data_IF_977681638962
#
_entry.id   IF_977681638962
#
_cell.length_a   1.000
_cell.length_b   1.000
_cell.length_c   1.000
_cell.angle_alpha   90.00
_cell.angle_beta   90.00
_cell.angle_gamma   90.00
#
_symmetry.space_group_name_H-M   'P 1'
#
loop_
_entity.id
_entity.type
_entity.pdbx_description
1 polymer ?
#
# COMPACT_ATOMS: atom_id res chain seq x y z
N UNK A 1 18.67 11.55 -19.68
CA UNK A 1 17.67 11.07 -18.34
C UNK A 1 16.20 12.21 -17.84
N UNK A 2 17.01 13.62 -18.13
CA UNK A 2 15.69 14.44 -18.05
C UNK A 2 14.71 15.15 -19.12
N UNK A 3 15.00 14.94 -20.32
CA UNK A 3 13.84 14.36 -21.28
C UNK A 3 12.88 13.22 -20.97
N UNK A 4 13.78 12.30 -20.66
CA UNK A 4 12.80 10.74 -20.59
C UNK A 4 11.85 11.00 -19.56
N UNK A 5 12.11 11.66 -18.05
CA UNK A 5 11.57 12.17 -16.85
C UNK A 5 10.33 12.87 -17.59
N UNK A 6 10.52 13.81 -18.27
CA UNK A 6 9.33 14.98 -19.00
C UNK A 6 8.32 14.27 -20.15
N UNK A 7 9.11 12.94 -20.56
CA UNK A 7 8.32 12.96 -21.21
C UNK A 7 7.18 11.52 -20.87
N UNK A 8 7.79 10.90 -19.47
CA UNK A 8 7.13 10.04 -18.91
C UNK A 8 5.86 10.89 -18.26
N UNK A 9 6.34 12.09 -17.68
CA UNK A 9 5.43 12.83 -16.71
C UNK A 9 4.32 13.42 -17.95
N UNK A 10 4.63 13.96 -19.44
CA UNK A 10 3.52 14.13 -20.21
C UNK A 10 2.43 13.32 -20.51
N UNK A 11 2.85 12.07 -20.43
CA UNK A 11 2.04 10.68 -20.89
C UNK A 11 1.69 10.38 -19.56
N UNK A 12 1.79 10.43 -18.24
CA UNK A 12 1.11 10.35 -17.13
C UNK A 12 0.02 11.57 -17.19
N UNK A 13 0.64 12.47 -17.82
CA UNK A 13 -0.49 13.97 -17.40
C UNK A 13 -1.77 13.61 -18.48
N UNK A 14 -1.54 12.59 -19.32
CA UNK A 14 -2.56 12.75 -20.28
C UNK A 14 -3.68 11.52 -19.97
N UNK A 15 -3.46 10.58 -18.54
CA UNK A 15 -4.04 9.89 -17.71
C UNK A 15 -5.08 10.23 -17.41
N UNK A 16 -6.57 10.14 -17.74
CA UNK A 16 -7.99 11.26 -17.10
C UNK A 16 -8.49 10.58 -15.72
N UNK A 17 -8.06 9.29 -15.04
CA UNK A 17 -8.82 8.20 -14.28
C UNK A 17 -7.58 7.41 -13.86
N UNK A 18 -5.99 7.03 -14.07
CA UNK A 18 -5.54 6.41 -13.65
C UNK A 18 -4.51 7.69 -12.99
N UNK A 19 -4.27 8.47 -13.45
CA UNK A 19 -2.91 9.33 -12.98
C UNK A 19 -3.06 10.10 -11.50
N UNK A 20 -4.49 9.47 -10.55
CA UNK A 20 -4.13 9.71 -9.47
C UNK A 20 -3.66 8.43 -8.27
N UNK A 21 -3.71 7.46 -9.14
CA UNK A 21 -3.25 6.11 -8.97
C UNK A 21 -1.82 5.74 -9.26
N UNK A 22 -1.46 6.15 -10.29
CA UNK A 22 0.03 6.15 -10.64
C UNK A 22 0.65 7.27 -9.79
N UNK A 23 -0.01 8.30 -9.71
CA UNK A 23 0.74 8.97 -8.70
C UNK A 23 1.07 8.83 -6.89
N UNK A 24 -0.25 7.84 -6.30
CA UNK A 24 -0.12 7.55 -5.54
C UNK A 24 0.97 6.23 -5.21
N UNK A 25 1.31 5.54 -6.36
CA UNK A 25 2.08 4.13 -6.86
C UNK A 25 3.49 4.99 -6.80
N UNK A 26 3.48 6.23 -7.04
CA UNK A 26 4.86 6.99 -7.17
C UNK A 26 5.33 7.44 -5.79
N UNK A 27 4.47 7.95 -5.53
CA UNK A 27 4.37 8.39 -3.94
C UNK A 27 5.64 7.73 -3.15
N UNK A 28 5.17 6.65 -2.84
CA UNK A 28 5.86 5.57 -2.17
C UNK A 28 6.81 5.41 -2.49
N UNK A 29 7.70 5.76 -3.45
CA UNK A 29 8.89 5.81 -4.32
C UNK A 29 9.72 6.99 -4.23
N UNK A 30 8.76 8.26 -3.58
CA UNK A 30 9.38 9.40 -3.73
C UNK A 30 10.65 9.38 -2.55
N UNK A 31 10.75 8.66 -1.53
CA UNK A 31 12.13 8.48 -0.32
C UNK A 31 13.05 7.92 -0.77
N UNK A 32 13.03 7.40 -2.42
CA UNK A 32 14.07 6.65 -3.00
C UNK A 32 14.91 7.47 -3.93
N UNK A 33 14.19 8.45 -4.51
CA UNK A 33 14.80 9.45 -5.40
C UNK A 33 15.61 10.00 -4.47
N UNK A 34 16.91 10.19 -5.63
CA UNK A 34 18.08 10.89 -5.01
C UNK A 34 17.54 12.57 -4.82
N UNK A 35 18.19 13.19 -4.22
CA UNK A 35 17.92 14.85 -3.56
C UNK A 35 17.93 14.93 -4.80
N UNK A 36 18.81 15.37 -5.71
CA UNK A 36 18.61 16.25 -6.79
C UNK A 36 17.43 16.15 -7.64
N UNK A 37 16.81 15.15 -7.70
CA UNK A 37 15.79 14.96 -9.05
C UNK A 37 14.10 14.73 -8.10
N UNK A 38 14.10 15.01 -6.74
CA UNK A 38 13.68 14.79 -5.50
C UNK A 38 12.27 15.92 -5.56
N UNK A 39 12.94 16.82 -6.13
CA UNK A 39 12.01 18.10 -6.10
C UNK A 39 11.33 18.19 -7.46
N UNK A 40 11.85 18.49 -8.72
CA UNK A 40 11.27 18.27 -9.79
C UNK A 40 10.30 17.08 -9.81
N UNK A 41 10.23 16.11 -9.24
CA UNK A 41 9.41 14.73 -8.97
C UNK A 41 8.37 14.79 -8.02
N UNK A 42 8.44 15.19 -6.76
CA UNK A 42 7.51 15.98 -6.11
C UNK A 42 7.05 16.73 -6.52
N UNK A 43 7.18 17.70 -7.72
CA UNK A 43 6.04 18.97 -8.02
C UNK A 43 5.45 18.14 -9.10
N UNK A 44 6.15 17.05 -9.79
CA UNK A 44 5.13 16.20 -11.31
C UNK A 44 4.20 15.49 -10.18
N UNK A 45 4.69 14.51 -8.80
CA UNK A 45 3.52 13.89 -8.51
C UNK A 45 2.54 14.71 -7.84
N UNK A 46 2.84 16.03 -6.84
CA UNK A 46 1.75 16.91 -6.97
C UNK A 46 0.63 17.17 -7.99
N UNK A 47 1.58 17.37 -8.90
CA UNK A 47 0.55 17.78 -10.03
C UNK A 47 -0.44 16.31 -10.46
N UNK A 48 -0.37 15.43 -10.42
CA UNK A 48 -0.15 14.16 -10.59
C UNK A 48 -1.89 13.88 -9.86
N UNK A 49 -1.65 14.03 -8.65
CA UNK A 49 -2.61 13.81 -7.45
C UNK A 49 -3.22 15.03 -6.97
N UNK A 50 -3.13 16.21 -7.87
CA UNK A 50 -3.70 17.14 -7.56
C UNK A 50 -5.52 17.12 -8.13
N UNK A 51 -6.15 17.37 -7.41
CA UNK A 51 -7.38 16.91 -7.56
C UNK A 51 -8.43 17.17 -8.77
N UNK A 52 -8.76 16.48 -9.06
CA UNK A 52 -10.02 17.03 -10.54
C UNK A 52 -10.80 17.48 -9.97
N UNK A 53 -11.61 18.56 -10.80
CA UNK A 53 -12.32 19.12 -9.94
C UNK A 53 -13.55 18.14 -9.58
N UNK A 54 -14.20 18.70 -8.19
CA UNK A 54 -15.49 17.86 -7.84
C UNK A 54 -16.50 17.74 -9.24
N UNK A 55 -17.05 16.38 -9.02
CA UNK A 55 -18.35 15.89 -9.57
C UNK A 55 -19.27 17.23 -9.49
N UNK A 56 -20.13 17.06 -10.16
CA UNK A 56 -21.12 18.54 -9.86
C UNK A 56 -22.15 17.38 -8.91
N UNK A 57 -22.37 18.40 -8.09
CA UNK A 57 -23.54 17.80 -6.89
C UNK A 57 -24.64 17.16 -7.54
N UNK A 58 -25.46 17.54 -8.83
CA UNK A 58 -26.42 16.96 -9.19
C UNK A 58 -26.32 15.61 -9.93
N UNK A 59 -24.96 15.44 -9.91
CA UNK A 59 -24.41 13.90 -10.65
C UNK A 59 -24.35 12.76 -9.43
N UNK A 60 -23.64 13.52 -8.44
CA UNK A 60 -23.78 12.43 -7.05
C UNK A 60 -25.09 12.33 -6.46
N UNK A 61 -26.68 13.44 -6.24
CA UNK A 61 -27.31 13.32 -6.35
C UNK A 61 -28.18 11.94 -7.51
N UNK A 62 -27.84 11.92 -8.37
CA UNK A 62 -28.13 11.11 -9.43
C UNK A 62 -27.91 9.77 -9.08
N UNK A 63 -26.44 9.72 -9.07
CA UNK A 63 -26.05 8.25 -8.67
C UNK A 63 -26.86 8.01 -7.06
N UNK A 64 -26.62 8.78 -6.29
CA UNK A 64 -27.69 8.08 -4.90
C UNK A 64 -28.68 7.78 -5.24
N UNK A 65 -29.52 8.45 -6.22
CA UNK A 65 -31.33 7.79 -6.42
C UNK A 65 -30.72 6.82 -7.44
N UNK A 66 -29.69 6.58 -7.86
CA UNK A 66 -29.75 4.59 -8.88
C UNK A 66 -29.60 3.45 -7.77
N UNK A 67 -28.30 4.02 -6.98
CA UNK A 67 -28.04 3.25 -5.80
C UNK A 67 -28.88 2.74 -4.55
N UNK A 68 -29.00 4.16 -4.04
CA UNK A 68 -29.61 3.80 -2.70
C UNK A 68 -30.96 4.12 -3.18
N UNK A 69 -32.15 4.44 -3.70
CA UNK A 69 -33.39 4.64 -4.28
C UNK A 69 -33.75 6.10 -4.27
N UNK A 70 -34.69 6.03 -4.82
CA UNK A 70 -35.15 7.63 -5.21
C UNK A 70 -35.61 8.62 -3.65
N UNK A 71 -35.61 7.72 -2.74
CA UNK A 71 -35.60 8.16 -0.89
C UNK A 71 -34.69 8.30 0.00
N UNK A 72 -33.66 8.04 -1.13
CA UNK A 72 -32.19 8.17 -0.36
C UNK A 72 -31.81 9.04 0.56
N UNK A 73 -32.05 10.65 0.49
CA UNK A 73 -32.06 11.91 1.86
C UNK A 73 -33.04 11.02 2.71
N UNK A 74 -34.19 10.55 2.97
CA UNK A 74 -34.81 9.61 4.13
C UNK A 74 -33.76 9.09 5.07
N UNK A 75 -32.75 8.43 4.38
CA UNK A 75 -31.88 7.52 5.47
C UNK A 75 -30.69 8.78 5.92
N UNK A 76 -30.70 9.92 5.47
CA UNK A 76 -29.71 11.20 6.39
C UNK A 76 -30.56 12.07 6.35
N UNK A 77 -30.38 12.12 8.06
CA UNK A 77 -30.78 14.01 8.85
C UNK A 77 -30.17 15.15 8.06
N UNK A 78 -28.72 14.94 7.71
CA UNK A 78 -28.58 15.90 6.75
C UNK A 78 -27.28 15.02 6.07
N UNK A 79 -26.96 15.94 4.75
CA UNK A 79 -26.16 15.70 3.72
C UNK A 79 -25.42 16.88 3.08
N UNK A 80 -23.98 17.23 3.13
CA UNK A 80 -22.89 18.22 3.01
C UNK A 80 -23.25 17.82 1.41
N UNK A 81 -23.49 18.78 0.56
CA UNK A 81 -23.24 18.80 -0.77
C UNK A 81 -22.09 19.06 -1.37
N UNK A 82 -20.91 19.72 -0.69
CA UNK A 82 -19.41 20.18 -0.64
C UNK A 82 -18.85 18.75 -0.43
N UNK A 83 -17.99 18.14 -2.06
CA UNK A 83 -17.38 16.92 -1.04
C UNK A 83 -16.16 17.44 -0.07
N UNK A 84 -16.05 16.50 1.02
CA UNK A 84 -15.16 16.47 2.40
C UNK A 84 -13.53 16.36 1.52
N UNK A 85 -13.77 15.10 0.59
CA UNK A 85 -12.62 14.64 0.38
C UNK A 85 -12.89 14.33 -1.53
N UNK A 86 -11.96 14.01 -2.26
CA UNK A 86 -11.84 13.21 -3.19
C UNK A 86 -11.21 11.76 -3.02
N UNK A 87 -11.56 11.02 -3.59
CA UNK A 87 -10.98 9.61 -3.55
C UNK A 87 -10.28 9.73 -5.16
N UNK A 88 -9.65 8.39 -5.60
CA UNK A 88 -8.85 7.78 -6.32
C UNK A 88 -9.99 7.90 -8.25
N UNK A 89 -11.05 7.37 -7.66
CA UNK A 89 -12.33 7.06 -9.12
C UNK A 89 -13.60 7.76 -8.06
N UNK A 90 -13.57 8.42 -7.26
CA UNK A 90 -14.90 9.37 -6.83
C UNK A 90 -14.94 10.31 -5.79
N UNK A 91 -15.90 10.54 -5.29
CA UNK A 91 -15.71 11.71 -4.15
C UNK A 91 -16.46 11.27 -2.75
N UNK A 92 -15.83 12.01 -1.50
CA UNK A 92 -16.64 11.45 -0.35
C UNK A 92 -17.14 12.87 0.28
N UNK A 93 -18.28 12.43 0.99
CA UNK A 93 -19.09 13.54 1.11
C UNK A 93 -19.18 13.65 2.51
N UNK A 94 -19.90 14.13 3.84
CA UNK A 94 -19.98 14.03 5.36
C UNK A 94 -21.48 14.58 5.21
N UNK A 95 -21.82 13.60 6.12
CA UNK A 95 -23.13 13.27 6.31
C UNK A 95 -23.71 13.06 7.83
N UNK A 96 -24.96 13.21 7.99
CA UNK A 96 -25.67 12.26 9.44
C UNK A 96 -26.83 11.26 8.76
N UNK A 97 -26.45 10.26 9.84
CA UNK A 97 -27.29 9.53 9.09
C UNK A 97 -28.64 9.24 9.59
N UNK A 98 -29.66 8.97 9.64
CA UNK A 98 -31.13 8.99 9.96
C UNK A 98 -30.96 8.74 11.53
N UNK A 99 -29.97 7.77 12.26
CA UNK A 99 -29.82 7.08 13.53
C UNK A 99 -28.82 8.20 14.41
N UNK A 100 -28.52 9.55 13.28
CA UNK A 100 -27.59 10.20 14.11
C UNK A 100 -25.86 10.55 14.19
N UNK A 101 -25.43 8.92 13.43
CA UNK A 101 -23.87 8.75 13.42
C UNK A 101 -23.67 10.02 12.10
N UNK A 102 -22.30 10.42 12.30
CA UNK A 102 -21.64 10.80 11.45
C UNK A 102 -20.67 10.23 10.83
N UNK A 103 -21.01 10.12 9.42
CA UNK A 103 -20.92 9.29 7.98
C UNK A 103 -20.34 9.69 7.05
N UNK A 104 -19.22 9.16 6.35
CA UNK A 104 -18.72 9.22 5.40
C UNK A 104 -19.73 8.71 3.91
N UNK A 105 -19.63 9.59 2.90
CA UNK A 105 -20.21 8.64 2.23
C UNK A 105 -19.79 8.61 0.98
N UNK A 106 -19.38 7.89 0.48
CA UNK A 106 -17.96 7.51 -1.16
C UNK A 106 -18.68 7.32 -2.43
N UNK A 107 -18.38 7.95 -3.05
CA UNK A 107 -19.66 8.25 -4.47
C UNK A 107 -18.86 8.01 -5.39
N UNK A 108 -18.93 6.85 -6.04
CA UNK A 108 -17.81 6.74 -7.54
C UNK A 108 -18.25 7.73 -8.83
N UNK A 109 -16.99 8.23 -9.52
CA UNK A 109 -17.18 8.55 -10.56
C UNK A 109 -18.11 8.01 -11.82
N UNK A 110 -19.75 8.32 -12.69
CA UNK A 110 -20.08 8.00 -13.27
C UNK A 110 -19.01 7.81 -14.63
N UNK A 111 -18.86 6.30 -15.18
CA UNK A 111 -17.88 6.33 -16.24
C UNK A 111 -16.85 6.03 -15.75
N UNK A 112 -16.00 5.83 -14.60
CA UNK A 112 -14.88 5.84 -13.94
C UNK A 112 -13.96 4.54 -14.52
N UNK A 113 -14.80 3.22 -14.85
CA UNK A 113 -14.69 2.42 -15.49
C UNK A 113 -14.35 1.90 -16.46
N UNK A 114 -14.70 3.27 -17.42
CA UNK A 114 -14.49 3.13 -18.95
C UNK A 114 -13.33 4.00 -18.61
N UNK A 115 -13.23 4.92 -18.17
CA UNK A 115 -12.10 5.70 -17.93
C UNK A 115 -10.91 5.19 -17.95
N UNK A 116 -11.00 4.33 -17.07
CA UNK A 116 -9.46 3.81 -16.52
C UNK A 116 -9.40 2.50 -17.63
N UNK A 117 -10.06 2.10 -17.93
CA UNK A 117 -9.96 0.86 -19.16
C UNK A 117 -9.29 1.66 -20.14
N UNK A 118 -9.68 2.84 -20.07
CA UNK A 118 -9.04 3.47 -21.90
C UNK A 118 -7.40 3.75 -21.32
N UNK A 119 -7.49 4.43 -20.07
CA UNK A 119 -5.95 4.85 -19.57
C UNK A 119 -5.13 3.66 -19.59
N UNK A 120 -5.55 2.68 -19.01
CA UNK A 120 -4.80 0.93 -18.73
C UNK A 120 -4.55 0.74 -20.24
N UNK A 121 -5.55 0.44 -21.17
CA UNK A 121 -5.17 0.05 -22.63
C UNK A 121 -3.79 1.52 -23.52
N UNK A 122 -4.25 2.63 -22.93
CA UNK A 122 -2.94 3.58 -23.14
C UNK A 122 -1.40 3.33 -23.11
N UNK A 123 -1.63 2.94 -21.36
CA UNK A 123 -0.02 1.98 -21.10
C UNK A 123 0.12 0.91 -21.10
N UNK A 124 -0.64 -0.18 -21.53
CA UNK A 124 -0.17 -1.58 -21.86
C UNK A 124 0.48 -0.92 -23.64
N UNK A 125 -0.35 -0.35 -24.52
CA UNK A 125 0.13 -0.19 -25.68
C UNK A 125 1.94 0.68 -25.29
N UNK A 126 2.20 1.24 -24.18
CA UNK A 126 3.63 2.38 -24.13
C UNK A 126 4.37 1.10 -23.96
N UNK A 127 3.60 -0.21 -23.49
CA UNK A 127 4.97 -1.02 -22.47
C UNK A 127 6.71 -1.01 -22.74
N UNK A 128 6.01 -1.47 -24.42
CA UNK A 128 7.26 -1.75 -25.16
C UNK A 128 8.22 -0.47 -25.26
N UNK A 129 7.48 1.17 -24.94
CA UNK A 129 9.01 1.93 -24.74
C UNK A 129 9.39 2.30 -23.62
N UNK A 130 8.46 2.05 -22.53
CA UNK A 130 8.75 1.83 -21.09
C UNK A 130 10.36 0.84 -21.35
N UNK A 131 9.60 -0.49 -22.05
CA UNK A 131 10.55 -1.57 -21.55
C UNK A 131 12.02 -1.27 -22.38
N UNK A 132 12.28 -0.92 -23.45
CA UNK A 132 13.28 0.10 -24.07
C UNK A 132 14.05 1.04 -23.03
N UNK A 133 13.03 2.01 -22.52
CA UNK A 133 13.67 2.94 -21.99
C UNK A 133 14.82 2.78 -20.39
N UNK A 134 13.56 1.09 -19.98
CA UNK A 134 14.17 0.78 -18.68
C UNK A 134 14.38 -1.22 -18.83
N UNK A 135 15.66 -1.24 -19.91
CA UNK A 135 15.76 -2.83 -19.93
C UNK A 135 15.25 -3.83 -18.97
N UNK A 136 15.80 -3.25 -17.63
CA UNK A 136 15.73 -4.33 -16.80
C UNK A 136 14.89 -4.62 -15.66
N UNK A 137 13.43 -3.99 -16.18
CA UNK A 137 12.17 -3.59 -15.46
C UNK A 137 10.90 -4.57 -16.46
N UNK A 138 9.91 -5.40 -15.86
CA UNK A 138 9.54 -6.05 -16.80
C UNK A 138 8.30 -4.93 -17.16
N UNK A 139 7.96 -4.03 -17.64
CA UNK A 139 7.34 -3.36 -17.98
C UNK A 139 5.61 -3.99 -18.03
N UNK A 140 5.73 -5.06 -18.75
CA UNK A 140 4.79 -5.48 -19.02
C UNK A 140 3.45 -6.29 -17.50
N UNK A 141 4.37 -6.62 -17.13
CA UNK A 141 3.84 -7.55 -15.89
C UNK A 141 3.55 -6.04 -14.73
N UNK A 142 4.34 -5.23 -14.78
CA UNK A 142 3.94 -3.85 -13.55
C UNK A 142 2.38 -2.96 -14.23
N UNK A 143 2.63 -3.27 -15.66
CA UNK A 143 0.77 -2.95 -16.62
C UNK A 143 -0.34 -3.69 -16.40
N UNK A 144 0.35 -5.56 -16.37
CA UNK A 144 -0.47 -6.06 -16.35
C UNK A 144 -1.80 -6.06 -14.63
N UNK A 145 -0.38 -6.26 -13.64
CA UNK A 145 -0.53 -6.03 -12.39
C UNK A 145 -1.37 -4.63 -11.84
N UNK A 146 -0.94 -3.66 -12.38
CA UNK A 146 -1.91 -1.89 -12.28
C UNK A 146 -3.45 -2.00 -13.05
N UNK A 147 -3.41 -3.30 -14.23
CA UNK A 147 -4.64 -3.21 -14.43
C UNK A 147 -5.41 -4.12 -13.57
N UNK A 148 -5.07 -5.41 -13.04
CA UNK A 148 -5.59 -6.05 -12.58
C UNK A 148 -6.23 -5.60 -11.07
N UNK A 149 -5.17 -5.07 -10.37
CA UNK A 149 -5.70 -4.20 -9.37
C UNK A 149 -6.77 -2.61 -9.58
N UNK A 150 -6.57 -1.92 -10.52
CA UNK A 150 -7.72 -1.16 -10.66
C UNK A 150 -9.08 -1.56 -11.20
N UNK A 151 -8.98 -3.04 -11.78
CA UNK A 151 -10.53 -3.47 -11.76
C UNK A 151 -11.32 -4.07 -10.57
N UNK A 152 -10.46 -4.37 -9.38
CA UNK A 152 -10.88 -4.10 -7.83
C UNK A 152 -11.13 -3.07 -7.20
N UNK A 153 -10.50 -2.28 -7.57
CA UNK A 153 -10.98 -0.84 -6.80
C UNK A 153 -12.01 0.09 -7.39
N UNK A 154 -13.02 -0.62 -8.51
CA UNK A 154 -14.50 -0.53 -9.21
C UNK A 154 -15.39 -1.25 -8.62
N UNK A 155 -15.04 -2.26 -7.03
CA UNK A 155 -15.93 -2.90 -7.17
C UNK A 155 -16.07 -2.27 -5.63
N UNK A 156 -17.17 -1.37 -5.06
CA UNK A 156 -17.49 -1.02 -3.95
C UNK A 156 -18.57 -1.98 -3.35
N UNK A 157 -18.69 -3.42 -4.12
CA UNK A 157 -19.24 -3.78 -2.97
C UNK A 157 -18.06 -5.20 -2.20
N UNK A 158 -17.36 -5.49 -2.96
CA UNK A 158 -16.01 -6.16 -2.05
C UNK A 158 -15.67 -5.16 -1.35
N UNK A 159 -15.29 -3.99 -1.07
CA UNK A 159 -14.75 -3.22 -0.55
C UNK A 159 -15.06 -3.06 0.48
N UNK A 160 -16.78 -2.74 0.62
CA UNK A 160 -17.03 -2.62 1.83
C UNK A 160 -17.70 -3.81 2.98
N UNK A 161 -17.09 -5.02 2.00
CA UNK A 161 -17.16 -6.43 2.53
C UNK A 161 -15.95 -6.62 3.74
N UNK A 162 -15.01 -6.26 2.68
CA UNK A 162 -13.34 -5.86 3.27
C UNK A 162 -13.86 -5.29 4.24
N UNK A 163 -13.68 -3.92 4.19
CA UNK A 163 -13.81 -3.22 5.31
C UNK A 163 -14.77 -3.72 6.65
N UNK A 164 -15.74 -4.39 6.04
CA UNK A 164 -16.50 -5.16 7.56
C UNK A 164 -15.81 -6.08 8.00
N UNK A 165 -15.21 -7.07 7.66
CA UNK A 165 -14.22 -8.13 7.70
C UNK A 165 -13.11 -7.13 8.77
N UNK A 166 -12.25 -6.35 8.52
CA UNK A 166 -11.73 -5.46 9.22
C UNK A 166 -12.15 -5.04 10.71
N UNK A 167 -13.51 -4.40 10.10
CA UNK A 167 -14.23 -3.58 11.23
C UNK A 167 -14.63 -4.56 12.40
N UNK A 168 -14.83 -5.92 12.21
CA UNK A 168 -15.32 -6.50 13.50
C UNK A 168 -13.72 -7.13 13.95
N UNK A 169 -13.18 -7.45 13.15
CA UNK A 169 -11.84 -7.78 14.06
C UNK A 169 -10.87 -7.29 14.52
N UNK A 170 -11.26 -5.29 14.42
CA UNK A 170 -10.45 -4.62 14.77
C UNK A 170 -11.54 -3.74 16.06
N UNK A 171 -12.76 -4.81 16.36
CA UNK A 171 -13.69 -4.04 16.66
C UNK A 171 -13.47 -3.91 19.18
N UNK A 172 -13.58 -2.58 19.38
CA UNK A 172 -12.42 -2.24 20.58
C UNK A 172 -11.60 -2.35 20.66
N UNK A 173 -10.13 -2.48 19.88
CA UNK A 173 -9.47 -2.66 19.57
C UNK A 173 -8.61 -1.30 20.26
N UNK A 174 -7.92 -1.27 20.89
CA UNK A 174 -6.99 -0.04 21.70
C UNK A 174 -6.02 0.37 21.08
N UNK A 175 -5.54 0.31 19.86
CA UNK A 175 -4.77 0.72 18.71
C UNK A 175 -5.27 1.13 17.58
N UNK A 176 -6.28 0.53 17.35
CA UNK A 176 -6.68 0.65 15.52
C UNK A 176 -8.12 0.75 15.16
N UNK A 177 -8.88 1.63 14.57
CA UNK A 177 -10.17 1.99 14.61
C UNK A 177 -10.11 1.45 13.27
N UNK A 178 -11.10 0.91 12.41
CA UNK A 178 -11.72 0.41 11.69
C UNK A 178 -12.94 0.72 11.24
N UNK A 179 -13.53 2.15 10.29
CA UNK A 179 -14.70 2.32 10.43
C UNK A 179 -16.22 1.20 9.83
N UNK A 180 -17.01 1.25 10.64
CA UNK A 180 -17.90 0.30 10.24
C UNK A 180 -18.94 1.12 9.13
N UNK A 181 -18.87 0.13 8.25
CA UNK A 181 -20.25 0.17 7.15
C UNK A 181 -21.42 0.24 7.34
N UNK A 182 -22.05 1.21 6.82
CA UNK A 182 -23.43 1.82 7.42
C UNK A 182 -23.96 1.01 6.43
N UNK A 183 -24.16 1.18 4.65
CA UNK A 183 -24.94 1.19 3.64
C UNK A 183 -23.38 0.74 2.78
N UNK A 184 -24.14 -0.16 1.49
CA UNK A 184 -23.44 -0.30 0.35
C UNK A 184 -23.84 -0.52 -0.47
N UNK A 185 -23.67 -0.26 -1.78
CA UNK A 185 -24.33 -0.37 -3.16
C UNK A 185 -22.66 -0.48 -4.36
N UNK A 186 -23.13 -0.77 -5.52
CA UNK A 186 -22.45 -1.13 -6.30
C UNK A 186 -21.53 0.31 -6.64
N UNK A 187 -22.08 1.48 -6.35
CA UNK A 187 -20.80 2.45 -6.70
C UNK A 187 -20.99 3.76 -5.41
N UNK A 188 -21.56 3.07 -4.25
CA UNK A 188 -22.00 3.90 -3.25
C UNK A 188 -21.03 3.15 -1.89
N UNK A 189 -20.65 3.84 -0.77
CA UNK A 189 -19.93 3.14 0.08
C UNK A 189 -20.43 4.41 0.88
N UNK A 190 -21.29 4.34 2.30
CA UNK A 190 -21.49 4.69 3.65
C UNK A 190 -20.67 3.96 4.55
N UNK A 191 -19.83 4.81 5.76
CA UNK A 191 -18.96 4.30 6.84
C UNK A 191 -19.08 5.26 7.71
N UNK A 192 -19.00 4.98 8.84
CA UNK A 192 -18.99 5.80 9.58
C UNK A 192 -17.49 7.13 9.94
N UNK A 193 -17.82 7.98 9.72
CA UNK A 193 -16.52 9.11 9.73
C UNK A 193 -15.96 8.93 10.81
N UNK A 194 -14.46 9.32 10.73
CA UNK A 194 -13.45 9.02 11.60
C UNK A 194 -13.00 10.66 11.68
N UNK A 195 -12.66 11.22 12.65
CA UNK A 195 -11.57 12.50 13.00
C UNK A 195 -10.25 12.08 13.25
N UNK A 196 -9.54 13.16 12.93
CA UNK A 196 -8.17 12.56 12.98
C UNK A 196 -6.92 13.17 12.07
N UNK A 197 -5.59 13.15 12.51
CA UNK A 197 -4.43 13.68 11.67
C UNK A 197 -4.09 13.01 10.72
N UNK A 198 -4.21 13.09 9.70
CA UNK A 198 -3.71 12.05 8.14
C UNK A 198 -2.41 11.87 8.39
N UNK A 199 -1.78 10.43 7.89
CA UNK A 199 -0.51 10.75 8.36
C UNK A 199 0.46 11.37 7.43
N UNK A 200 0.28 11.17 5.84
CA UNK A 200 0.41 12.65 5.19
C UNK A 200 1.17 13.85 6.27
N UNK A 201 0.05 14.43 6.56
CA UNK A 201 0.66 15.59 7.63
C UNK A 201 1.19 15.35 8.99
N UNK A 202 1.61 13.90 9.30
CA UNK A 202 2.41 13.78 10.31
C UNK A 202 3.91 13.79 9.59
N UNK A 203 3.60 13.22 8.25
CA UNK A 203 5.19 13.10 8.06
C UNK A 203 5.49 14.40 7.85
N UNK A 204 4.79 15.41 7.01
CA UNK A 204 5.32 16.54 7.41
C UNK A 204 5.55 17.62 8.67
N UNK A 205 4.42 17.71 9.36
CA UNK A 205 4.79 18.21 10.53
C UNK A 205 4.91 17.67 11.99
N UNK A 206 5.00 16.17 11.69
CA UNK A 206 4.62 15.49 13.31
C UNK A 206 6.30 15.54 13.70
N UNK A 207 5.69 15.67 15.27
CA UNK A 207 7.37 15.28 15.75
C UNK A 207 7.57 14.40 15.42
N UNK A 208 8.53 13.89 16.07
CA UNK A 208 9.79 12.43 16.39
C UNK A 208 8.62 11.65 17.33
N UNK A 209 8.41 11.45 18.17
CA UNK A 209 7.38 10.86 18.92
C UNK A 209 6.17 10.13 17.76
N UNK A 210 5.46 11.17 17.36
CA UNK A 210 4.41 11.48 16.75
C UNK A 210 4.42 10.23 15.31
N UNK A 211 5.71 10.54 14.80
CA UNK A 211 5.92 9.64 13.47
C UNK A 211 6.68 8.16 13.88
N UNK A 212 7.29 8.05 14.77
CA UNK A 212 7.67 6.59 15.18
C UNK A 212 5.83 5.75 15.42
N UNK A 213 5.49 6.91 16.98
CA UNK A 213 4.67 5.78 16.92
C UNK A 213 3.55 5.51 15.21
N UNK A 214 2.90 6.36 14.76
CA UNK A 214 2.90 6.43 13.43
C UNK A 214 3.22 4.96 12.48
N UNK A 215 4.41 5.04 12.39
CA UNK A 215 5.33 3.85 11.94
C UNK A 215 4.86 3.07 12.37
N UNK A 216 5.08 2.55 13.91
CA UNK A 216 5.02 1.31 14.85
C UNK A 216 3.61 0.93 14.54
N UNK A 217 2.51 1.74 14.76
CA UNK A 217 1.29 1.26 14.49
C UNK A 217 0.99 1.11 12.57
N UNK A 218 1.33 1.67 11.90
CA UNK A 218 0.97 1.42 10.36
C UNK A 218 1.75 -0.61 10.02
N UNK A 219 2.62 -0.73 10.68
CA UNK A 219 3.26 -1.88 10.07
C UNK A 219 2.97 -2.91 11.39
N UNK A 220 2.63 -2.82 12.70
CA UNK A 220 1.81 -3.43 13.31
C UNK A 220 0.59 -3.77 12.64
N UNK A 221 -0.24 -3.21 12.27
CA UNK A 221 -1.83 -3.33 11.80
C UNK A 221 -1.77 -4.06 10.37
N UNK A 222 -0.12 -3.48 9.09
CA UNK A 222 -0.26 -4.33 8.49
C UNK A 222 0.19 -5.84 8.56
N UNK A 223 1.16 -6.46 9.42
CA UNK A 223 1.35 -7.62 9.41
C UNK A 223 0.74 -8.10 10.42
N UNK A 224 0.13 -7.71 11.57
CA UNK A 224 -1.25 -8.46 12.30
C UNK A 224 -2.41 -8.89 11.09
N UNK A 225 -2.72 -8.15 10.39
CA UNK A 225 -3.94 -8.63 9.88
C UNK A 225 -3.97 -9.66 8.60
N UNK A 226 -3.36 -10.21 8.38
CA UNK A 226 -3.46 -11.76 8.28
C UNK A 226 -3.64 -12.50 9.23
N UNK A 227 -3.05 -12.72 10.06
CA UNK A 227 -3.08 -13.62 11.65
C UNK A 227 -4.50 -13.07 11.96
N UNK A 228 -5.16 -11.85 12.06
CA UNK A 228 -6.13 -11.55 12.62
C UNK A 228 -7.58 -11.75 11.76
N UNK A 229 -7.13 -11.35 10.41
CA UNK A 229 -8.64 -11.16 9.41
C UNK A 229 -8.53 -12.12 8.64
N UNK A 230 -7.91 -13.04 8.28
CA UNK A 230 -7.22 -13.46 6.77
C UNK A 230 -7.09 -12.97 6.00
N UNK A 231 -6.68 -11.77 5.96
CA UNK A 231 -6.66 -10.42 4.61
C UNK A 231 -5.54 -9.35 4.95
N UNK A 232 -5.39 -9.16 3.85
CA UNK A 232 -3.47 -8.07 4.35
C UNK A 232 -4.11 -6.97 3.31
N UNK A 233 -4.12 -5.79 4.10
CA UNK A 233 -4.44 -4.54 3.39
C UNK A 233 -3.33 -4.32 2.59
N UNK A 234 -3.91 -4.34 1.16
CA UNK A 234 -2.75 -4.01 0.35
C UNK A 234 -2.41 -2.75 -0.32
N UNK A 235 -2.95 -1.47 0.38
CA UNK A 235 -2.47 -0.16 -0.40
C UNK A 235 -1.84 0.43 1.33
N UNK A 236 -0.81 0.20 1.08
CA UNK A 236 -0.07 1.46 2.42
C UNK A 236 0.02 2.67 1.70
N UNK A 237 -0.25 3.74 1.64
CA UNK A 237 -0.57 5.02 1.24
C UNK A 237 -0.93 5.85 2.59
N UNK A 238 -0.20 6.84 2.27
CA UNK A 238 -0.31 8.03 3.89
C UNK A 238 -1.78 8.61 3.68
N UNK A 239 -2.47 8.59 2.99
CA UNK A 239 -3.46 9.17 2.62
C UNK A 239 -4.93 8.30 2.98
N UNK A 240 -4.59 6.71 3.62
CA UNK A 240 -5.46 5.99 4.25
C UNK A 240 -5.35 5.72 5.45
N UNK A 241 -4.23 6.11 6.08
CA UNK A 241 -4.02 6.48 7.04
C UNK A 241 -4.35 7.55 8.06
N UNK A 242 -4.75 7.38 9.67
CA UNK A 242 -4.85 8.54 10.88
C UNK A 242 -4.34 8.26 11.57
N UNK A 243 -4.34 9.17 12.56
CA UNK A 243 -4.00 9.49 13.88
C UNK A 243 -5.64 10.33 14.62
N UNK A 244 -6.08 9.46 15.18
CA UNK A 244 -7.04 10.18 16.53
C UNK A 244 -6.64 10.71 17.47
N UNK A 245 -7.33 11.81 18.03
CA UNK A 245 -6.93 12.33 18.84
C UNK A 245 -6.13 11.86 20.51
N UNK A 246 -6.98 10.05 20.40
CA UNK A 246 -6.75 9.79 21.73
C UNK A 246 -5.44 8.35 21.08
N UNK A 247 -4.84 8.66 20.05
CA UNK A 247 -3.82 7.81 19.96
C UNK A 247 -4.15 7.16 19.03
N UNK A 248 -5.43 6.18 19.09
CA UNK A 248 -5.68 5.36 17.90
C UNK A 248 -4.90 5.60 16.41
N UNK A 249 -4.88 4.76 15.63
CA UNK A 249 -4.61 4.28 14.19
C UNK A 249 -5.80 4.39 13.05
N UNK A 250 -6.50 5.37 12.90
CA UNK A 250 -7.87 4.86 11.79
C UNK A 250 -6.93 4.37 10.38
N UNK A 251 -7.98 3.75 9.86
CA UNK A 251 -7.64 2.78 8.81
C UNK A 251 -9.15 3.30 7.65
N UNK A 252 -8.49 3.46 6.38
CA UNK A 252 -9.37 3.74 5.46
C UNK A 252 -8.75 3.14 3.94
N UNK A 253 -10.16 2.67 3.30
CA UNK A 253 -9.87 2.42 1.95
C UNK A 253 -9.13 0.68 1.74
N UNK A 254 -10.34 0.04 1.70
CA UNK A 254 -10.31 -1.54 1.60
C UNK A 254 -10.46 -2.03 0.39
N UNK A 255 -10.15 -1.51 -0.54
CA UNK A 255 -10.48 -1.38 -2.00
C UNK A 255 -8.91 -2.72 -2.48
N UNK A 256 -8.01 -2.31 -2.05
CA UNK A 256 -6.93 -3.35 -2.13
C UNK A 256 -6.69 -4.58 -1.52
N UNK A 257 -6.88 -5.41 -1.21
CA UNK A 257 -7.02 -6.42 -0.43
C UNK A 257 -6.12 -7.91 -1.51
N UNK A 258 -5.16 -8.37 -0.23
CA UNK A 258 -4.93 -9.52 -0.11
C UNK A 258 -5.39 -10.56 0.73
N UNK A 259 -5.87 -12.08 -0.23
CA UNK A 259 -6.33 -13.08 0.52
C UNK A 259 -5.43 -14.23 1.24
N UNK A 260 -5.38 -13.79 2.65
CA UNK A 260 -4.52 -15.03 3.04
C UNK A 260 -5.08 -15.51 4.34
N UNK A 261 -6.32 -16.41 4.22
CA UNK A 261 -6.57 -17.40 5.00
C UNK A 261 -6.59 -18.16 6.51
N UNK A 262 -5.03 -18.70 6.09
CA UNK A 262 -4.41 -19.13 6.80
C UNK A 262 -2.78 -18.36 7.13
N UNK A 263 -3.37 -16.80 7.47
CA UNK A 263 -1.89 -16.12 7.72
C UNK A 263 -1.16 -15.73 6.58
N UNK A 264 0.27 -14.64 6.83
CA UNK A 264 1.11 -14.85 5.88
C UNK A 264 1.68 -15.96 5.45
N UNK A 265 2.30 -16.13 4.18
CA UNK A 265 2.89 -17.87 3.50
C UNK A 265 3.45 -18.13 4.57
N UNK A 266 3.67 -19.78 4.49
CA UNK A 266 4.62 -20.06 6.07
C UNK A 266 6.17 -20.16 5.77
N UNK A 267 6.87 -19.73 4.33
CA UNK A 267 7.82 -19.84 4.44
C UNK A 267 8.71 -18.33 4.70
N UNK A 268 7.42 -17.19 4.71
CA UNK A 268 8.03 -16.32 4.91
C UNK A 268 9.16 -16.28 5.97
N UNK A 269 8.18 -16.70 7.56
CA UNK A 269 9.70 -16.57 8.56
C UNK A 269 10.66 -17.12 8.31
N UNK A 270 11.19 -18.51 8.05
CA UNK A 270 11.94 -19.61 7.42
C UNK A 270 12.95 -18.42 6.46
N UNK A 271 12.47 -17.99 5.26
CA UNK A 271 12.97 -17.34 4.69
C UNK A 271 14.19 -15.90 5.38
N UNK A 272 13.55 -15.49 6.07
CA UNK A 272 14.02 -14.34 6.91
C UNK A 272 14.77 -14.80 8.02
N UNK A 273 14.77 -16.08 8.33
CA UNK A 273 15.24 -16.14 9.65
C UNK A 273 17.10 -17.11 9.40
N UNK A 274 16.27 -17.72 8.11
CA UNK A 274 18.08 -18.30 6.97
C UNK A 274 18.96 -17.09 7.16
N UNK A 275 17.96 -16.01 6.09
CA UNK A 275 19.03 -14.84 5.66
C UNK A 275 19.31 -13.76 7.52
N UNK A 276 18.86 -13.72 8.54
CA UNK A 276 19.02 -13.57 9.81
C UNK A 276 20.05 -13.81 9.75
N UNK A 277 20.45 -15.18 9.97
CA UNK A 277 21.11 -15.99 10.86
C UNK A 277 22.24 -16.11 9.77
N UNK A 278 22.48 -15.70 8.85
CA UNK A 278 23.38 -15.94 8.00
C UNK A 278 23.41 -17.24 7.10
N UNK A 279 22.79 -18.21 7.29
CA UNK A 279 22.75 -19.52 6.74
C UNK A 279 22.30 -19.93 5.47
N UNK A 280 22.67 -19.08 4.36
CA UNK A 280 22.53 -18.89 2.85
C UNK A 280 22.47 -19.67 2.46
N UNK A 281 23.55 -20.62 2.22
CA UNK A 281 23.06 -22.22 1.42
C UNK A 281 22.20 -22.53 1.77
N UNK A 282 21.26 -23.35 2.78
CA UNK A 282 20.03 -23.42 3.11
C UNK A 282 19.04 -22.80 2.75
N UNK A 283 19.11 -21.45 3.02
CA UNK A 283 18.41 -20.36 2.26
C UNK A 283 18.10 -20.67 0.78
N UNK A 284 19.30 -20.98 0.33
CA UNK A 284 19.33 -21.03 -1.37
C UNK A 284 18.36 -22.02 -1.89
N UNK A 285 18.62 -23.36 -1.04
CA UNK A 285 17.88 -24.86 -1.04
C UNK A 285 16.13 -24.21 -0.88
N UNK A 286 16.14 -23.66 0.42
CA UNK A 286 14.34 -22.94 0.32
C UNK A 286 13.97 -22.44 -0.75
N UNK A 287 14.59 -21.19 -1.15
CA UNK A 287 14.30 -20.52 -2.00
C UNK A 287 14.22 -21.30 -4.04
N UNK A 288 15.23 -22.11 -3.81
CA UNK A 288 15.20 -23.07 -5.13
C UNK A 288 13.48 -23.99 -4.87
N UNK A 289 12.97 -24.30 -3.74
CA UNK A 289 12.08 -25.30 -3.54
C UNK A 289 11.21 -24.55 -3.52
N UNK A 290 10.95 -23.48 -2.95
CA UNK A 290 9.51 -22.76 -3.38
C UNK A 290 9.75 -21.51 -4.45
N UNK A 291 10.32 -22.00 -5.66
CA UNK A 291 10.18 -20.94 -7.09
C UNK A 291 10.77 -19.73 -6.81
N UNK A 292 11.49 -19.09 -5.69
CA UNK A 292 11.87 -17.72 -5.65
C UNK A 292 13.40 -17.87 -6.28
N UNK A 293 13.83 -19.08 -6.48
CA UNK A 293 14.77 -18.94 -7.76
C UNK A 293 14.62 -20.66 -8.67
N UNK A 294 14.44 -19.98 -10.19
CA UNK A 294 14.30 -20.89 -11.01
C UNK A 294 15.00 -21.90 -11.04
N UNK A 295 14.60 -23.81 -10.87
CA UNK A 295 16.03 -24.55 -10.94
C UNK A 295 17.26 -24.36 -11.69
N UNK A 296 16.77 -23.91 -12.87
CA UNK A 296 18.31 -23.58 -14.19
C UNK A 296 18.89 -22.05 -13.24
N UNK A 297 18.43 -21.42 -13.00
CA UNK A 297 19.74 -20.30 -12.04
C UNK A 297 20.04 -20.69 -10.77
N UNK A 298 19.85 -21.93 -10.12
CA UNK A 298 20.23 -22.52 -9.21
C UNK A 298 21.87 -22.50 -8.87
N UNK A 299 22.40 -22.76 -9.71
CA UNK A 299 23.93 -22.58 -9.85
C UNK A 299 24.53 -21.43 -9.64
N UNK A 300 23.68 -20.70 -10.43
CA UNK A 300 23.89 -18.78 -10.56
C UNK A 300 24.22 -18.03 -9.71
N UNK A 301 22.91 -18.43 -8.39
CA UNK A 301 23.13 -17.70 -7.18
C UNK A 301 23.91 -17.97 -5.95
N UNK A 302 24.60 -17.39 -5.85
CA UNK A 302 25.54 -17.72 -4.63
C UNK A 302 24.75 -17.22 -3.35
N UNK A 303 25.44 -17.67 -1.92
CA UNK A 303 25.15 -17.51 -0.57
C UNK A 303 25.73 -15.76 -0.41
N UNK A 304 26.54 -15.34 -1.46
CA UNK A 304 27.10 -13.92 -0.92
C UNK A 304 26.29 -13.08 -2.14
N UNK A 305 25.30 -13.71 -3.12
CA UNK A 305 24.77 -12.63 -3.69
C UNK A 305 23.27 -12.60 -3.06
N UNK A 306 22.53 -13.62 -2.93
CA UNK A 306 21.77 -13.61 -1.38
C UNK A 306 21.86 -12.68 -0.05
N UNK A 307 23.31 -12.77 0.59
CA UNK A 307 23.50 -11.64 1.59
C UNK A 307 23.41 -10.20 1.10
N UNK A 308 24.03 -10.22 -0.18
CA UNK A 308 23.59 -8.75 -0.95
C UNK A 308 22.71 -8.41 -0.75
N UNK A 309 21.71 -8.97 -1.69
CA UNK A 309 20.03 -8.46 -1.94
C UNK A 309 19.33 -9.19 -0.61
N UNK A 310 19.62 -9.61 -0.04
CA UNK A 310 18.55 -9.13 0.92
C UNK A 310 18.86 -8.42 2.43
N UNK A 311 19.95 -8.38 2.38
CA UNK A 311 20.79 -7.11 3.27
C UNK A 311 19.85 -6.49 3.68
N UNK A 312 19.10 -5.50 2.63
CA UNK A 312 18.01 -4.35 3.31
C UNK A 312 16.91 -5.00 4.10
N UNK A 313 16.33 -5.82 4.01
CA UNK A 313 15.13 -6.87 4.43
C UNK A 313 15.42 -7.83 6.16
N UNK A 314 16.76 -8.01 5.94
CA UNK A 314 17.38 -8.44 7.44
C UNK A 314 17.63 -7.36 8.34
N UNK A 315 17.69 -6.20 7.81
CA UNK A 315 18.69 -4.95 8.43
C UNK A 315 17.82 -4.82 9.85
N UNK A 316 16.46 -4.37 9.34
CA UNK A 316 15.83 -4.03 10.86
C UNK A 316 15.39 -4.96 11.89
N UNK A 317 15.62 -6.48 11.78
CA UNK A 317 15.83 -7.73 12.36
C UNK A 317 17.24 -7.88 13.71
N UNK A 318 17.97 -7.02 13.40
CA UNK A 318 19.46 -6.91 14.12
C UNK A 318 19.44 -6.00 15.43
N UNK A 319 18.19 -5.23 15.24
CA UNK A 319 18.32 -4.34 16.38
C UNK A 319 16.95 -4.22 17.04
N UNK A 320 16.69 -3.78 18.50
CA UNK A 320 15.55 -4.15 18.88
C UNK A 320 15.06 -2.72 18.32
N UNK A 321 15.59 -1.44 18.13
CA UNK A 321 14.73 -0.53 16.94
C UNK A 321 15.58 -0.51 16.00
N UNK A 322 14.86 -0.14 14.97
CA UNK A 322 15.24 0.39 13.62
C UNK A 322 14.80 1.96 12.69
N UNK A 323 16.43 3.03 12.39
CA UNK A 323 15.40 3.97 12.02
C UNK A 323 15.59 4.15 10.58
N UNK A 324 14.73 3.68 10.26
CA UNK A 324 14.17 4.32 8.47
C UNK A 324 14.28 5.78 7.89
N UNK A 325 15.95 5.52 7.53
CA UNK A 325 16.22 7.19 6.57
C UNK A 325 15.75 7.32 4.98
N UNK A 326 15.48 8.21 5.07
CA UNK A 326 15.75 8.66 3.16
C UNK A 326 16.79 8.07 2.75
N UNK A 327 18.26 8.22 3.60
CA UNK A 327 19.12 8.04 2.72
C UNK A 327 19.24 7.15 3.10
N UNK A 328 19.21 5.80 3.80
CA UNK A 328 19.08 4.30 4.11
C UNK A 328 18.21 3.82 2.84
N UNK A 329 16.95 4.41 2.58
CA UNK A 329 16.22 3.79 1.39
C UNK A 329 17.08 4.25 -0.16
N UNK A 330 17.74 5.42 -0.05
CA UNK A 330 18.32 5.45 -1.33
C UNK A 330 19.31 5.28 -1.44
N UNK A 331 20.13 4.88 -0.51
CA UNK A 331 21.47 3.52 -0.92
C UNK A 331 21.22 1.78 -1.29
N UNK A 332 19.94 1.70 -0.63
CA UNK A 332 19.26 0.25 -1.05
C UNK A 332 18.35 0.21 -2.07
N UNK A 333 18.01 1.45 -3.08
CA UNK A 333 17.24 1.68 -3.85
C UNK A 333 18.37 1.49 -5.12
N UNK A 334 19.23 2.40 -4.75
CA UNK A 334 20.53 2.89 -5.96
C UNK A 334 21.24 1.36 -6.11
N UNK A 335 21.48 0.66 -4.86
CA UNK A 335 22.13 -0.60 -5.08
C UNK A 335 20.73 -1.91 -6.00
N UNK A 336 19.84 -1.53 -5.79
CA UNK A 336 18.47 -2.54 -6.66
C UNK A 336 18.63 -2.12 -8.35
N UNK A 337 19.32 -0.40 -8.51
CA UNK A 337 18.86 0.09 -9.39
C UNK A 337 20.19 -0.12 -10.44
N UNK A 338 21.44 -0.26 -9.80
CA UNK A 338 22.36 -0.14 -10.45
C UNK A 338 22.50 -1.56 -11.30
N UNK A 339 22.83 -1.31 -12.85
CA UNK A 339 22.03 -2.18 -13.77
C UNK A 339 23.95 -2.85 -13.63
N UNK A 340 25.14 -2.39 -13.15
CA UNK A 340 26.41 -2.75 -13.16
C UNK A 340 26.67 -3.67 -12.08
N UNK A 341 25.80 -3.36 -10.83
CA UNK A 341 25.66 -3.96 -9.84
C UNK A 341 25.28 -5.38 -9.63
N UNK A 342 26.00 -6.37 -8.46
CA UNK A 342 25.48 -7.36 -8.27
C UNK A 342 24.30 -7.99 -7.76
N UNK A 343 23.81 -7.20 -6.93
CA UNK A 343 22.24 -6.85 -6.54
C UNK A 343 21.21 -7.29 -7.77
N UNK A 344 21.52 -5.77 -8.47
CA UNK A 344 20.84 -5.86 -10.20
C UNK A 344 20.94 -7.24 -10.52
N UNK A 345 21.86 -7.77 -11.02
CA UNK A 345 22.37 -8.82 -11.13
C UNK A 345 21.31 -9.90 -10.47
N UNK A 346 21.79 -9.90 -9.71
CA UNK A 346 20.87 -11.28 -8.62
C UNK A 346 19.89 -10.72 -8.80
N UNK A 347 18.82 -9.91 -8.59
CA UNK A 347 17.52 -9.72 -8.77
C UNK A 347 17.15 -10.35 -9.71
N UNK A 348 17.88 -10.67 -10.99
CA UNK A 348 17.26 -10.93 -12.56
C UNK A 348 17.23 -12.26 -12.45
N UNK A 349 18.13 -13.00 -11.46
CA UNK A 349 17.68 -14.19 -11.62
C UNK A 349 16.70 -14.72 -10.43
N UNK A 350 16.27 -13.80 -9.59
CA UNK A 350 14.94 -14.58 -8.76
C UNK A 350 13.54 -14.17 -9.08
N UNK A 351 12.93 -15.01 -8.86
CA UNK A 351 11.64 -14.84 -9.30
C UNK A 351 10.24 -14.67 -7.90
N UNK A 352 9.51 -13.83 -8.09
CA UNK A 352 8.51 -13.65 -6.62
C UNK A 352 7.33 -14.59 -7.28
N UNK A 353 7.37 -15.71 -6.65
CA UNK A 353 5.89 -16.30 -6.60
C UNK A 353 4.63 -15.40 -6.46
N UNK A 354 3.65 -15.67 -7.09
CA UNK A 354 2.43 -14.82 -7.19
C UNK A 354 1.53 -14.75 -5.66
N UNK A 355 1.90 -15.62 -4.87
CA UNK A 355 1.58 -14.85 -3.57
C UNK A 355 2.06 -14.17 -2.85
N UNK A 356 3.17 -13.99 -2.78
CA UNK A 356 4.42 -13.02 -2.29
C UNK A 356 4.13 -11.78 -2.67
N UNK A 357 3.85 -11.21 -3.71
CA UNK A 357 3.39 -10.17 -4.58
C UNK A 357 2.99 -8.88 -3.88
N UNK A 358 1.55 -9.46 -3.07
CA UNK A 358 1.21 -8.50 -2.20
C UNK A 358 1.88 -8.20 -1.16
N UNK A 359 2.03 -9.29 -0.47
CA UNK A 359 3.02 -9.02 0.77
C UNK A 359 4.67 -8.67 0.88
N UNK A 360 5.40 -8.83 -0.38
CA UNK A 360 6.18 -7.49 -0.67
C UNK A 360 6.01 -6.10 -1.22
N UNK A 361 4.71 -5.91 -1.92
CA UNK A 361 4.31 -4.81 -2.00
C UNK A 361 3.66 -3.76 -0.87
N UNK A 362 3.21 -4.94 0.13
CA UNK A 362 3.23 -3.97 1.76
C UNK A 362 4.42 -3.61 2.02
N UNK A 363 5.68 -4.79 2.09
CA UNK A 363 6.37 -4.56 2.65
C UNK A 363 7.38 -3.34 2.30
N UNK A 364 7.12 -3.04 1.03
CA UNK A 364 8.25 -2.09 0.33
C UNK A 364 7.55 -0.78 0.90
N UNK A 365 5.78 -0.85 0.64
CA UNK A 365 5.37 0.26 0.95
C UNK A 365 4.91 0.88 2.76
N UNK A 366 5.47 -0.09 3.25
CA UNK A 366 5.97 0.10 4.95
C UNK A 366 7.13 0.62 5.24
N UNK A 367 8.17 0.51 4.08
CA UNK A 367 9.37 0.57 4.22
C UNK A 367 9.49 2.16 3.76
N UNK A 368 9.05 2.12 2.47
CA UNK A 368 8.65 3.64 2.23
C UNK A 368 8.17 4.77 2.78
N UNK A 369 7.05 4.25 3.28
CA UNK A 369 6.50 5.43 4.45
C UNK A 369 7.28 5.62 5.59
N UNK A 370 7.51 4.59 6.35
CA UNK A 370 9.02 4.87 7.65
C UNK A 370 9.44 5.36 7.27
N UNK A 371 10.31 5.50 6.21
CA UNK A 371 11.62 6.31 5.38
C UNK A 371 10.90 7.99 5.39
N UNK A 372 9.52 8.25 5.22
CA UNK A 372 9.13 9.17 4.99
C UNK A 372 9.09 9.72 6.41
N UNK A 373 8.41 9.21 7.27
CA UNK A 373 8.47 9.44 8.29
C UNK A 373 9.71 9.72 9.21
N UNK A 374 11.29 9.31 8.62
CA UNK A 374 12.04 9.60 9.25
C UNK A 374 11.61 8.82 11.26
N UNK A 375 11.26 7.37 11.03
CA UNK A 375 10.70 6.94 11.56
C UNK A 375 11.74 5.80 12.61
N UNK A 376 12.14 5.70 14.10
CA UNK A 376 12.84 4.67 14.48
C UNK A 376 11.79 4.02 15.17
N UNK A 377 11.41 2.68 15.18
CA UNK A 377 10.46 2.05 15.27
C UNK A 377 10.85 0.42 16.27
N UNK A 378 10.33 -0.36 16.88
CA UNK A 378 10.72 -1.76 17.22
C UNK A 378 10.36 -3.05 16.06
N UNK A 379 10.72 -2.44 14.54
CA UNK A 379 10.30 -3.64 13.64
C UNK A 379 10.79 -5.03 14.13
N UNK A 380 11.69 -5.31 14.91
CA UNK A 380 11.66 -6.47 14.78
C UNK A 380 11.03 -7.19 15.69
N UNK A 381 10.40 -6.57 16.79
CA UNK A 381 9.58 -7.04 17.62
C UNK A 381 8.08 -7.66 16.92
N UNK A 382 8.15 -6.49 16.59
CA UNK A 382 6.46 -6.42 15.18
C UNK A 382 6.72 -7.70 14.00
N UNK A 383 7.95 -7.67 13.59
CA UNK A 383 8.07 -9.22 12.59
C UNK A 383 8.03 -10.69 13.34
N UNK A 384 8.51 -10.66 14.56
CA UNK A 384 8.84 -11.77 15.06
C UNK A 384 7.26 -11.96 15.67
N UNK A 385 6.71 -11.22 16.17
CA UNK A 385 5.13 -11.84 16.73
C UNK A 385 4.15 -11.80 15.64
N UNK A 386 4.70 -11.45 14.39
CA UNK A 386 3.35 -11.08 13.26
C UNK A 386 4.08 -12.15 12.23
N UNK A 387 5.20 -12.32 12.04
CA UNK A 387 5.71 -13.62 10.66
C UNK A 387 5.63 -14.70 11.40
N UNK A 388 4.87 -15.71 10.86
CA UNK A 388 5.00 -17.12 11.65
C UNK A 388 6.47 -17.54 10.89
N UNK A 389 6.96 -18.52 11.61
CA UNK A 389 8.37 -19.52 11.46
C UNK A 389 9.99 -18.46 11.83
N UNK A 390 9.34 -17.28 12.18
CA UNK A 390 10.49 -15.83 12.15
C UNK A 390 11.62 -16.35 13.16
N UNK A 391 10.88 -16.81 14.29
CA UNK A 391 11.38 -17.63 15.46
C UNK A 391 10.89 -18.92 15.95
N UNK A 392 11.37 -19.87 16.73
CA UNK A 392 10.82 -20.16 17.35
C UNK A 392 9.45 -20.09 18.39
N UNK A 393 8.70 -21.02 18.31
CA UNK A 393 7.15 -20.61 19.12
C UNK A 393 7.42 -20.50 20.28
N UNK A 394 8.93 -20.75 21.19
CA UNK A 394 8.86 -21.06 22.58
C UNK A 394 9.78 -19.52 22.72
N UNK A 395 10.17 -18.75 21.40
CA UNK A 395 10.65 -17.33 21.75
C UNK A 395 9.70 -16.08 21.08
N UNK A 396 8.58 -16.68 20.83
CA UNK A 396 7.68 -15.65 20.04
C UNK A 396 7.50 -14.64 21.71
N UNK A 397 7.05 -13.01 20.82
CA UNK A 397 6.54 -12.24 22.08
C UNK A 397 5.20 -13.01 22.63
N UNK A 398 4.91 -12.85 23.76
CA UNK A 398 3.96 -13.59 24.25
C UNK A 398 2.55 -12.43 24.15
N UNK A 399 1.52 -12.62 23.79
CA UNK A 399 0.79 -12.02 23.40
C UNK A 399 -0.08 -11.22 24.68
N UNK A 400 -0.14 -9.82 24.79
CA UNK A 400 -1.06 -9.36 25.90
C UNK A 400 -2.43 -9.83 25.83
N UNK A 401 -2.70 -10.56 27.04
CA UNK A 401 -4.06 -10.96 27.14
C UNK A 401 -5.26 -9.53 26.99
N UNK A 402 -6.35 -10.36 26.78
CA UNK A 402 -7.10 -9.24 25.69
C UNK A 402 -7.98 -8.80 26.77
#
# INVERSE_FOLDING_TARGET
MEKTAEQLFEVLGQLKGGAMKVGQALSIMEAAVPEEFGGPFREALTKLQAEAPPMPIETVHKVLDQQLGTRWRERFASFDDEPAASASIGQVHKAVWADGRVVAVKVQYPGADQALKADLKTLSRMSGLIQKLSPGTDAKAMIDELIDRTEDELDYIAEADHQRAFAKAFDGDPDFVVPKVVASAPKVVVSEWIEGTRLSKIITDGTREQRNAAATKMTTFEFSSPARVGLLHGDPHPGNFFVLDDGRFGILDFGAIGEYPDGLPAETGPILALARDQKYDELRELLVQHNFIRPQYADKVSGDDLAKYLQPYVDPLYTDSFHFTRKWLQRAAGKATDVSGDVYKTSRLLNLPKEYVMVFRVLLGCVGIAAQLDAEAPYREIMYRWVPGLVEDEDAPVEPAP
#
